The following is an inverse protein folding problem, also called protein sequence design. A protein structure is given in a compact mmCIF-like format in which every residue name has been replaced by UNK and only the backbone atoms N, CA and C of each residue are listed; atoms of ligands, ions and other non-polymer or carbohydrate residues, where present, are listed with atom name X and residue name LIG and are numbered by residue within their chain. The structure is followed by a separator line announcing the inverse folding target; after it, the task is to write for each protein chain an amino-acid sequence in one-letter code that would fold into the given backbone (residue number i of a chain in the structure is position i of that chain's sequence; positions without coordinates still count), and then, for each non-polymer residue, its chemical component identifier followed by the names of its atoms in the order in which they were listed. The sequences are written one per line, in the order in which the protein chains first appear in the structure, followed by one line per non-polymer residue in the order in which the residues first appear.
data_IF_912805514390
#
_entry.id   IF_912805514390
#
_cell.length_a   1.000
_cell.length_b   1.000
_cell.length_c   1.000
_cell.angle_alpha   90.00
_cell.angle_beta   90.00
_cell.angle_gamma   90.00
#
_symmetry.space_group_name_H-M   'P 1'
#
loop_
_entity.id
_entity.type
_entity.pdbx_description
1 polymer ?
#
# COMPACT_ATOMS: atom_id res chain seq x y z
N UNK A 1 -10.28 -3.68 10.11
CA UNK A 1 -9.56 -4.16 9.08
C UNK A 1 -9.68 -3.00 8.02
N UNK A 2 -8.35 -2.37 7.39
CA UNK A 2 -8.20 -1.42 6.81
C UNK A 2 -8.82 0.30 6.68
N UNK A 3 -10.30 0.33 7.17
CA UNK A 3 -11.25 1.34 7.31
C UNK A 3 -10.95 2.12 8.89
N UNK A 4 -10.36 1.42 10.04
CA UNK A 4 -10.14 1.99 11.07
C UNK A 4 -8.83 2.19 11.14
N UNK A 5 -7.91 2.71 9.88
CA UNK A 5 -6.65 3.28 10.02
C UNK A 5 -6.86 4.78 10.00
N UNK A 6 -8.19 5.26 9.16
CA UNK A 6 -8.20 6.81 8.71
C UNK A 6 -7.53 7.22 7.69
N UNK A 7 -7.45 6.66 6.77
CA UNK A 7 -6.52 6.62 5.79
C UNK A 7 -7.08 7.42 4.67
N UNK A 8 -7.32 8.46 3.73
CA UNK A 8 -7.58 8.82 2.75
C UNK A 8 -6.76 8.42 1.48
N UNK A 9 -7.33 6.78 0.80
CA UNK A 9 -6.53 6.89 -0.12
C UNK A 9 -6.00 7.97 -1.41
N UNK A 10 -6.91 8.75 -1.54
CA UNK A 10 -7.14 9.48 -2.67
C UNK A 10 -5.69 10.28 -2.20
N UNK A 11 -5.71 11.06 -0.90
CA UNK A 11 -5.42 12.25 -0.87
C UNK A 11 -3.44 11.38 -0.17
N UNK A 12 -3.59 10.43 0.31
CA UNK A 12 -2.38 9.90 0.96
C UNK A 12 -2.10 8.48 0.69
N UNK A 13 -1.86 8.60 -0.76
CA UNK A 13 -1.44 7.57 -1.54
C UNK A 13 0.05 6.86 -1.24
N UNK A 14 0.95 7.98 -0.42
CA UNK A 14 1.72 7.45 0.01
C UNK A 14 2.19 6.23 1.02
N UNK A 15 0.52 6.53 1.89
CA UNK A 15 0.49 5.60 2.95
C UNK A 15 -0.21 4.27 2.40
N UNK A 16 -0.84 3.59 1.27
CA UNK A 16 -0.76 2.43 1.04
C UNK A 16 -0.26 1.30 1.18
N UNK A 17 1.16 1.76 1.20
CA UNK A 17 1.98 0.28 1.64
C UNK A 17 1.39 -0.21 2.74
N UNK A 18 2.01 0.47 4.09
CA UNK A 18 0.75 0.61 5.62
C UNK A 18 -0.35 -0.12 5.36
N UNK A 19 -1.12 0.37 4.61
CA UNK A 19 -2.58 -0.46 4.39
C UNK A 19 -2.57 -1.49 4.30
N UNK A 20 -1.70 -1.94 3.11
CA UNK A 20 -1.60 -3.41 2.68
C UNK A 20 -1.26 -4.08 3.78
N UNK A 21 0.35 -3.59 4.82
CA UNK A 21 1.26 -4.55 5.55
C UNK A 21 -0.28 -4.55 6.77
N UNK A 22 -1.10 -3.61 6.98
CA UNK A 22 -2.17 -3.49 8.15
C UNK A 22 -2.98 -5.03 7.36
N UNK A 23 -3.60 -4.82 6.93
CA UNK A 23 -4.11 -6.08 5.82
C UNK A 23 -3.78 -7.30 6.16
N UNK A 24 -2.47 -7.35 5.32
CA UNK A 24 -1.60 -8.90 5.70
C UNK A 24 -1.21 -9.06 6.98
N UNK A 25 -1.28 -8.61 8.00
CA UNK A 25 -0.98 -8.46 9.10
C UNK A 25 -1.45 -10.22 9.89
N UNK A 26 -0.48 -10.59 10.54
CA UNK A 26 -1.02 -11.56 11.27
C UNK A 26 -0.98 -11.29 12.83
N UNK A 27 -2.58 -12.05 13.32
CA UNK A 27 -2.75 -12.28 14.89
C UNK A 27 -1.39 -11.93 15.88
N UNK A 28 -0.96 -11.08 16.63
CA UNK A 28 -0.23 -11.03 17.61
C UNK A 28 -0.39 -12.35 18.85
N UNK A 29 0.79 -12.89 19.22
CA UNK A 29 0.57 -13.64 19.87
C UNK A 29 -0.27 -13.93 20.90
N UNK A 30 -0.99 -15.01 20.70
CA UNK A 30 -2.36 -14.75 21.74
C UNK A 30 -3.57 -14.54 21.51
N UNK A 31 -3.80 -13.80 20.50
CA UNK A 31 -4.78 -13.45 20.02
C UNK A 31 -5.94 -14.20 18.39
N UNK A 32 -6.72 -14.49 19.04
CA UNK A 32 -7.84 -15.19 17.67
C UNK A 32 -8.60 -14.31 17.03
N UNK A 33 -9.39 -14.86 15.85
CA UNK A 33 -10.45 -13.94 15.37
C UNK A 33 -11.55 -14.79 15.58
N UNK A 34 -12.66 -14.68 15.67
CA UNK A 34 -13.79 -15.08 16.05
C UNK A 34 -15.27 -14.65 15.03
N UNK A 35 -16.24 -15.24 15.21
CA UNK A 35 -17.44 -14.38 14.49
C UNK A 35 -18.58 -14.44 15.54
N UNK A 36 -19.27 -13.16 15.46
CA UNK A 36 -20.12 -12.78 16.63
C UNK A 36 -21.66 -13.13 15.49
N UNK A 37 -22.64 -13.20 16.42
CA UNK A 37 -23.97 -13.60 15.50
C UNK A 37 -24.15 -12.71 14.71
N UNK A 38 -24.04 -11.72 14.33
CA UNK A 38 -24.30 -11.33 13.15
C UNK A 38 -23.18 -11.94 11.78
N UNK A 39 -22.06 -12.51 12.35
CA UNK A 39 -21.00 -12.74 11.64
C UNK A 39 -20.09 -12.24 11.44
N UNK A 40 -20.05 -10.64 12.17
CA UNK A 40 -19.10 -9.26 12.31
C UNK A 40 -17.58 -10.24 13.03
N UNK A 41 -16.25 -10.17 12.34
CA UNK A 41 -15.26 -10.49 13.21
C UNK A 41 -14.85 -9.45 14.01
N UNK A 42 -14.56 -10.20 15.53
CA UNK A 42 -13.83 -9.83 16.64
C UNK A 42 -12.66 -11.04 16.86
N UNK A 43 -11.74 -9.92 17.65
CA UNK A 43 -10.69 -10.68 18.05
C UNK A 43 -10.80 -10.90 19.93
N UNK A 44 -9.92 -12.04 20.18
CA UNK A 44 -9.93 -12.03 21.58
C UNK A 44 -8.82 -12.82 21.88
N UNK A 45 -8.55 -12.29 23.42
CA UNK A 45 -6.69 -12.49 23.51
C UNK A 45 -7.08 -13.80 24.64
N UNK A 46 -6.88 -14.70 24.05
CA UNK A 46 -6.37 -15.77 24.96
C UNK A 46 -6.69 -16.12 26.56
N UNK A 47 -5.53 -15.82 26.94
CA UNK A 47 -5.35 -15.82 28.18
C UNK A 47 -5.99 -14.81 29.18
N UNK A 48 -5.79 -13.16 28.70
CA UNK A 48 -6.48 -12.36 29.46
C UNK A 48 -8.14 -12.35 29.07
N UNK A 49 -8.61 -13.01 28.21
CA UNK A 49 -10.46 -12.91 27.83
C UNK A 49 -10.38 -11.08 27.15
N UNK A 50 -9.45 -10.81 27.00
CA UNK A 50 -9.40 -9.04 25.84
C UNK A 50 -10.36 -9.41 24.88
N UNK A 51 -11.05 -8.98 24.50
CA UNK A 51 -12.09 -8.69 23.69
C UNK A 51 -12.08 -7.63 22.25
N UNK A 52 -12.19 -7.40 21.43
CA UNK A 52 -12.10 -6.18 20.26
C UNK A 52 -12.43 -6.65 18.95
N UNK A 53 -13.61 -5.47 18.64
CA UNK A 53 -13.59 -5.70 17.60
C UNK A 53 -12.63 -4.48 16.32
N UNK A 54 -11.62 -4.24 17.03
CA UNK A 54 -10.35 -3.81 16.34
C UNK A 54 -9.38 -5.01 15.88
N UNK A 55 -8.39 -4.77 15.12
CA UNK A 55 -6.98 -5.78 15.01
C UNK A 55 -6.44 -4.83 15.89
N UNK A 56 -5.59 -6.49 17.04
CA UNK A 56 -4.99 -5.89 17.74
C UNK A 56 -3.24 -5.45 17.13
N UNK A 57 -3.32 -5.68 16.10
CA UNK A 57 -2.18 -5.03 15.77
C UNK A 57 -2.17 -3.16 15.16
N UNK A 58 -3.62 -2.92 14.85
CA UNK A 58 -3.83 -1.92 14.68
C UNK A 58 -3.38 -0.73 15.02
N UNK A 59 -3.38 -0.18 16.44
CA UNK A 59 -2.56 0.40 17.35
C UNK A 59 -1.05 0.73 16.52
N UNK A 60 -0.08 -0.44 16.57
CA UNK A 60 1.04 -0.11 15.47
C UNK A 60 0.89 0.52 14.27
N UNK A 61 0.17 0.16 13.28
CA UNK A 61 -0.11 0.38 12.03
C UNK A 61 -0.40 1.77 12.24
N UNK A 62 -1.26 2.78 13.42
CA UNK A 62 -1.69 3.62 13.75
C UNK A 62 -0.58 4.49 13.94
N UNK A 63 0.44 4.24 14.85
CA UNK A 63 1.89 4.79 15.02
C UNK A 63 2.91 5.27 13.67
N UNK A 64 2.92 4.05 13.11
CA UNK A 64 3.70 4.17 11.57
C UNK A 64 2.57 5.13 10.49
N UNK A 65 1.18 5.06 10.24
CA UNK A 65 0.74 6.33 9.97
C UNK A 65 0.95 7.85 10.48
N UNK A 66 0.85 7.94 11.76
CA UNK A 66 1.58 9.18 12.32
C UNK A 66 2.95 9.80 12.07
N UNK A 67 3.56 8.86 12.20
CA UNK A 67 5.35 9.37 11.55
C UNK A 67 5.23 9.66 10.12
N UNK A 68 4.63 8.82 9.30
CA UNK A 68 5.04 8.87 7.83
C UNK A 68 4.06 10.25 7.37
N UNK A 69 3.14 10.41 7.97
CA UNK A 69 2.23 11.66 7.98
C UNK A 69 3.69 12.52 8.38
N UNK A 70 4.48 12.48 9.38
CA UNK A 70 4.99 13.66 10.23
C UNK A 70 6.30 14.10 8.93
N UNK A 71 6.84 12.64 8.49
CA UNK A 71 7.83 12.79 7.40
C UNK A 71 7.33 13.55 6.76
N UNK A 72 6.02 13.02 5.76
CA UNK A 72 6.07 13.71 4.52
C UNK A 72 5.95 15.23 4.59
N UNK A 73 4.95 15.80 5.59
CA UNK A 73 4.98 17.12 5.89
C UNK A 73 6.16 17.83 5.88
N UNK A 74 7.51 17.31 6.39
CA UNK A 74 8.72 17.77 7.11
C UNK A 74 9.25 17.79 5.59
N UNK A 75 9.13 16.80 4.52
CA UNK A 75 10.14 16.56 3.25
C UNK A 75 9.32 17.72 2.47
N UNK A 76 7.73 18.05 2.06
CA UNK A 76 7.15 19.12 1.63
C UNK A 76 7.83 19.44 1.64
N UNK A 77 7.98 20.38 3.27
CA UNK A 77 8.24 21.78 3.78
C UNK A 77 9.92 22.11 3.37
N UNK A 78 10.74 21.23 3.15
CA UNK A 78 12.61 20.84 2.70
C UNK A 78 12.83 21.10 1.26
N UNK A 79 10.96 20.97 0.39
CA UNK A 79 11.21 20.82 -1.03
C UNK A 79 11.73 19.83 -1.70
N UNK A 80 11.79 18.62 -0.81
CA UNK A 80 12.36 17.28 -1.23
C UNK A 80 11.15 16.94 -1.91
N UNK A 81 11.93 16.17 -3.00
CA UNK A 81 10.46 14.84 -3.90
C UNK A 81 10.05 14.50 -2.91
N UNK A 82 8.68 14.58 -3.14
CA UNK A 82 7.34 13.92 -2.38
C UNK A 82 7.42 12.65 -2.73
N UNK A 83 7.22 11.46 -2.00
CA UNK A 83 6.94 10.29 -2.29
C UNK A 83 5.87 10.36 -2.92
N UNK A 84 5.80 10.20 -4.36
CA UNK A 84 4.74 10.65 -5.49
C UNK A 84 3.37 10.17 -4.69
N UNK A 85 2.81 11.03 -4.78
CA UNK A 85 1.17 10.93 -4.37
C UNK A 85 0.63 10.11 -5.02
N UNK A 86 1.04 9.69 -6.19
CA UNK A 86 0.28 8.72 -7.00
C UNK A 86 -0.13 7.13 -6.43
N UNK A 87 -0.99 6.92 -5.88
CA UNK A 87 -2.05 5.92 -5.11
C UNK A 87 -1.89 4.28 -6.32
N UNK A 88 -0.58 3.57 -6.51
CA UNK A 88 -0.58 2.91 -6.75
C UNK A 88 0.21 1.89 -5.69
N UNK A 89 -0.53 0.46 -5.94
CA UNK A 89 -0.40 -0.45 -5.22
C UNK A 89 -0.35 -1.86 -5.87
N UNK A 90 0.44 -2.66 -5.94
CA UNK A 90 0.60 -4.31 -6.36
C UNK A 90 -0.70 -5.04 -5.86
N UNK A 91 -0.83 -5.79 -6.98
CA UNK A 91 -1.42 -6.80 -6.47
C UNK A 91 -0.89 -8.20 -7.57
N UNK A 92 -2.03 -9.44 -7.20
CA UNK A 92 -1.44 -10.21 -7.88
C UNK A 92 -2.81 -10.77 -8.30
N UNK A 93 -3.06 -11.37 -9.67
CA UNK A 93 -4.07 -11.93 -10.16
C UNK A 93 -4.54 -13.34 -10.03
N UNK A 94 -5.21 -13.79 -11.03
CA UNK A 94 -5.69 -15.08 -10.55
C UNK A 94 -5.14 -16.26 -11.33
N UNK A 95 -3.89 -15.33 -12.21
CA UNK A 95 -3.12 -16.26 -13.00
C UNK A 95 -1.42 -16.24 -11.76
N UNK A 96 -1.46 -15.46 -10.78
CA UNK A 96 -0.26 -15.44 -9.97
C UNK A 96 0.78 -14.37 -11.08
N UNK A 97 -0.15 -13.47 -11.61
CA UNK A 97 0.76 -12.41 -12.25
C UNK A 97 0.60 -11.44 -11.51
N UNK A 98 1.66 -10.18 -11.23
CA UNK A 98 1.59 -8.98 -10.39
C UNK A 98 1.56 -8.03 -11.49
N UNK A 99 0.67 -7.06 -11.14
CA UNK A 99 -0.29 -5.98 -11.58
C UNK A 99 0.28 -4.57 -10.87
N UNK A 100 0.38 -3.51 -11.28
CA UNK A 100 0.04 -2.08 -10.49
C UNK A 100 -1.19 -2.01 -10.45
N UNK A 101 -1.89 -1.07 -9.74
CA UNK A 101 -3.58 -0.53 -9.88
C UNK A 101 -3.13 0.96 -9.12
N UNK A 102 -3.45 2.17 -9.86
CA UNK A 102 -4.09 3.13 -9.04
C UNK A 102 -5.36 3.43 -9.12
N UNK A 103 -5.04 3.88 -7.57
CA UNK A 103 -6.43 4.04 -6.86
C UNK A 103 -7.23 5.09 -7.10
N UNK A 104 -6.22 6.74 -7.93
CA UNK A 104 -6.88 7.71 -8.51
C UNK A 104 -7.57 7.46 -9.62
N UNK A 105 -6.47 7.38 -11.00
CA UNK A 105 -6.80 6.97 -12.25
C UNK A 105 -7.38 5.81 -12.70
N UNK A 106 -7.83 4.77 -11.91
CA UNK A 106 -8.46 3.31 -12.16
C UNK A 106 -7.29 2.41 -13.00
N UNK A 107 -6.23 3.13 -13.39
CA UNK A 107 -5.39 2.46 -14.19
C UNK A 107 -5.20 1.53 -13.86
N UNK A 108 -4.59 0.27 -14.68
CA UNK A 108 -3.92 -1.01 -14.19
C UNK A 108 -2.28 -0.56 -15.27
N UNK A 109 -1.30 -1.07 -14.69
CA UNK A 109 0.18 -1.95 -15.28
C UNK A 109 0.83 -2.67 -14.73
N UNK A 110 1.42 -3.62 -16.13
CA UNK A 110 2.53 -4.58 -15.74
C UNK A 110 3.82 -4.32 -15.25
N UNK A 111 3.98 -2.83 -15.33
CA UNK A 111 5.31 -2.34 -15.02
C UNK A 111 4.90 -0.84 -13.55
N UNK A 112 6.29 -1.26 -13.02
CA UNK A 112 6.22 -0.74 -11.69
C UNK A 112 6.00 1.04 -11.76
N UNK A 113 5.36 1.85 -11.54
CA UNK A 113 5.40 3.36 -12.38
C UNK A 113 6.34 3.86 -12.16
N UNK A 114 7.70 4.50 -12.80
CA UNK A 114 8.64 5.42 -12.26
C UNK A 114 8.82 6.31 -11.46
N UNK A 115 7.66 6.63 -10.96
CA UNK A 115 7.52 7.54 -9.77
C UNK A 115 7.66 6.51 -8.23
N UNK A 116 7.91 5.58 -8.18
CA UNK A 116 8.82 4.46 -6.80
C UNK A 116 10.19 4.17 -7.15
N UNK A 117 10.70 4.58 -8.56
CA UNK A 117 11.70 4.22 -8.40
C UNK A 117 13.27 4.77 -7.29
N UNK A 118 13.09 5.82 -6.90
CA UNK A 118 13.47 6.60 -6.01
C UNK A 118 14.04 6.16 -4.78
N UNK A 119 12.98 4.87 -4.39
CA UNK A 119 13.41 4.36 -3.35
C UNK A 119 14.08 3.39 -3.20
N UNK A 120 14.65 2.75 -4.20
CA UNK A 120 15.94 2.08 -4.47
C UNK A 120 17.22 2.36 -5.16
N UNK A 121 17.66 3.46 -5.51
CA UNK A 121 18.58 4.03 -6.24
C UNK A 121 19.93 4.20 -5.30
N UNK A 122 19.30 3.85 -4.00
CA UNK A 122 20.53 3.38 -2.66
C UNK A 122 21.57 2.63 -3.27
N UNK A 123 21.53 1.96 -4.28
CA UNK A 123 22.63 0.98 -5.05
C UNK A 123 22.65 0.68 -6.21
N UNK A 124 23.76 1.82 -7.06
CA UNK A 124 24.77 1.19 -7.93
C UNK A 124 24.08 1.74 -9.20
N UNK A 125 24.84 2.89 -10.12
CA UNK A 125 25.23 3.84 -11.31
C UNK A 125 25.59 2.03 -12.32
N UNK A 126 24.90 2.26 -13.47
CA UNK A 126 25.28 1.80 -14.74
C UNK A 126 24.33 1.76 -15.90
N UNK A 127 24.32 2.29 -16.96
CA UNK A 127 23.42 1.64 -17.80
C UNK A 127 22.20 2.02 -18.85
N UNK A 128 22.23 3.61 -19.59
CA UNK A 128 21.23 2.87 -20.41
C UNK A 128 21.95 2.16 -21.89
N UNK A 129 20.28 1.58 -22.27
CA UNK A 129 20.00 2.02 -23.80
C UNK A 129 19.16 2.30 -23.97
N UNK A 130 19.17 3.61 -24.89
CA UNK A 130 18.75 3.96 -26.40
C UNK A 130 16.74 3.46 -26.54
N UNK A 131 15.91 3.78 -26.67
CA UNK A 131 14.50 4.17 -27.43
C UNK A 131 14.68 3.78 -28.52
N UNK A 132 14.90 2.44 -29.00
CA UNK A 132 14.45 1.37 -31.15
C UNK A 132 12.85 2.14 -31.23
N UNK A 133 12.27 2.30 -31.70
CA UNK A 133 10.88 2.14 -32.41
C UNK A 133 11.30 1.94 -33.83
N UNK A 134 9.75 0.96 -34.42
CA UNK A 134 9.71 1.04 -35.38
C UNK A 134 8.00 0.20 -35.31
N UNK A 135 8.10 1.65 -36.80
CA UNK A 135 6.50 1.38 -36.93
C UNK A 135 5.53 0.30 -36.73
N UNK A 136 4.14 0.76 -36.74
CA UNK A 136 3.12 0.14 -38.12
C UNK A 136 2.05 -0.15 -37.23
N UNK A 137 0.89 0.30 -37.87
CA UNK A 137 0.02 -0.27 -38.47
C UNK A 137 -1.43 0.06 -37.74
N UNK A 138 -2.38 0.78 -37.89
CA UNK A 138 -3.91 0.62 -38.54
C UNK A 138 -4.23 -0.05 -39.06
N UNK A 139 -5.47 -0.65 -39.04
CA UNK A 139 -6.52 -0.57 -39.97
C UNK A 139 -7.88 -0.26 -39.47
N UNK A 140 -8.59 0.31 -40.36
CA UNK A 140 -10.05 0.89 -40.04
C UNK A 140 -10.85 -0.40 -40.63
N UNK A 141 -12.21 -0.53 -39.95
CA UNK A 141 -12.81 -0.69 -40.42
C UNK A 141 -14.55 -0.40 -39.55
#
# INVERSE_FOLDING_TARGET
SAISLGIDVMREGYLLPLVKMALQAPLPKGWEVYKDDKGDPFYSHRKSGRTSYRHPADDYFMKKVLEDRTRHIKAVQEGSAVRASEPWLDFVDEHNERYWYNFRSGEKSSVRPALYSVLDSGSNSRGTPRSGTPAGGTPKS
#
